data_IF_637771783706
#
_entry.id   IF_637771783706
#
_cell.length_a   1.000
_cell.length_b   1.000
_cell.length_c   1.000
_cell.angle_alpha   90.00
_cell.angle_beta   90.00
_cell.angle_gamma   90.00
#
_symmetry.space_group_name_H-M   'P 1'
#
loop_
_entity.id
_entity.type
_entity.pdbx_description
1 polymer ?
#
# COMPACT_ATOMS: atom_id res chain seq x y z
N UNK A 1 7.88 10.00 24.01
CA UNK A 1 6.79 9.03 23.27
C UNK A 1 6.67 10.33 23.17
N UNK A 2 5.87 10.42 21.72
CA UNK A 2 5.57 11.31 20.83
C UNK A 2 3.65 11.47 21.22
N UNK A 3 2.75 12.15 21.41
CA UNK A 3 1.55 11.46 21.54
C UNK A 3 1.27 12.67 20.66
N UNK A 4 0.20 12.08 19.79
CA UNK A 4 -1.10 12.73 18.24
C UNK A 4 -2.21 12.92 19.21
N UNK A 5 -2.90 14.25 19.14
CA UNK A 5 -4.57 13.92 19.31
C UNK A 5 -5.01 14.12 17.63
N UNK A 6 -5.40 12.89 17.43
CA UNK A 6 -6.30 12.96 16.25
C UNK A 6 -7.33 12.94 16.33
N UNK A 7 -8.67 13.94 15.31
CA UNK A 7 -10.16 13.18 15.75
C UNK A 7 -11.15 13.04 14.55
N UNK A 8 -9.56 12.77 13.65
CA UNK A 8 -10.70 11.91 12.72
C UNK A 8 -10.61 10.55 12.53
N UNK A 9 -9.87 9.74 12.80
CA UNK A 9 -9.68 8.31 12.94
C UNK A 9 -8.75 7.39 13.99
N UNK A 10 -8.39 6.25 14.35
CA UNK A 10 -7.38 5.70 14.19
C UNK A 10 -6.26 6.24 13.39
N UNK A 11 -5.30 6.48 14.30
CA UNK A 11 -4.05 6.84 13.38
C UNK A 11 -3.66 6.18 12.30
N UNK A 12 -3.55 4.54 12.54
CA UNK A 12 -3.63 3.62 11.33
C UNK A 12 -4.38 3.55 10.02
N UNK A 13 -5.28 4.57 11.10
CA UNK A 13 -6.34 4.20 9.30
C UNK A 13 -6.08 5.07 8.38
N UNK A 14 -5.60 5.94 8.69
CA UNK A 14 -5.43 7.38 8.08
C UNK A 14 -3.80 7.76 7.94
N UNK A 15 -3.14 7.11 8.43
CA UNK A 15 -1.61 7.03 8.19
C UNK A 15 -1.44 6.00 7.01
N UNK A 16 -0.44 5.72 5.93
CA UNK A 16 0.51 4.73 5.00
C UNK A 16 1.76 5.71 5.16
N UNK A 17 2.57 4.59 5.59
CA UNK A 17 4.52 5.38 5.71
C UNK A 17 5.29 4.11 5.33
N UNK A 18 6.16 4.31 4.57
CA UNK A 18 7.45 3.92 4.79
C UNK A 18 8.44 4.58 5.58
N UNK A 19 10.16 4.75 5.08
CA UNK A 19 10.96 4.74 5.56
C UNK A 19 11.34 6.39 4.91
N UNK A 20 10.47 7.01 3.90
CA UNK A 20 10.96 8.40 3.43
C UNK A 20 9.76 8.62 2.75
N UNK A 21 8.48 8.46 2.96
CA UNK A 21 7.19 8.83 2.66
C UNK A 21 5.98 8.55 3.17
N UNK A 22 4.99 9.38 3.74
CA UNK A 22 3.61 8.59 4.53
C UNK A 22 2.45 9.39 3.14
N UNK A 23 2.07 8.52 3.27
CA UNK A 23 0.76 8.85 2.72
C UNK A 23 -0.49 9.13 4.01
N UNK A 24 -1.21 10.57 3.98
CA UNK A 24 -1.92 10.81 5.06
C UNK A 24 -3.36 11.23 4.65
N UNK A 25 -4.44 11.28 5.35
CA UNK A 25 -5.73 11.78 5.01
C UNK A 25 -5.58 13.30 4.93
N UNK A 26 -6.75 13.59 3.48
CA UNK A 26 -6.39 14.92 3.05
C UNK A 26 -6.95 15.99 3.91
N UNK A 27 -7.89 15.77 4.79
CA UNK A 27 -8.35 16.59 5.67
C UNK A 27 -7.46 16.40 7.00
N UNK A 28 -6.30 16.14 7.17
CA UNK A 28 -5.57 16.19 8.46
C UNK A 28 -5.42 17.30 8.71
N UNK A 29 -5.28 17.62 10.61
CA UNK A 29 -5.14 19.10 10.76
C UNK A 29 -3.41 19.26 10.42
N UNK A 30 -2.95 20.48 9.81
CA UNK A 30 -1.38 20.72 9.53
C UNK A 30 0.02 20.61 11.00
N UNK A 31 -0.99 20.80 12.13
CA UNK A 31 -0.19 20.35 12.98
C UNK A 31 0.23 18.72 13.03
N UNK A 32 -0.69 17.87 13.08
CA UNK A 32 -1.03 16.57 12.86
C UNK A 32 -0.02 16.09 11.63
N UNK A 33 0.29 16.87 10.83
CA UNK A 33 1.16 16.76 9.47
C UNK A 33 2.79 17.03 9.95
N UNK A 34 2.77 18.53 10.44
CA UNK A 34 3.96 18.57 10.67
C UNK A 34 4.51 17.73 12.08
N UNK A 35 4.14 17.19 12.77
CA UNK A 35 3.95 16.28 13.90
C UNK A 35 4.85 15.19 13.17
N UNK A 36 4.32 14.38 12.09
CA UNK A 36 4.13 13.17 11.63
C UNK A 36 5.42 12.87 10.81
N UNK A 37 5.79 14.91 10.09
CA UNK A 37 7.17 14.95 9.31
C UNK A 37 8.08 14.75 10.35
N UNK A 38 8.11 15.47 11.11
CA UNK A 38 9.39 16.00 12.28
C UNK A 38 9.42 14.47 12.90
N UNK A 39 8.45 13.60 13.32
CA UNK A 39 8.62 12.55 14.09
C UNK A 39 9.32 11.34 13.60
N UNK A 40 8.77 11.07 12.03
CA UNK A 40 9.02 10.21 11.37
C UNK A 40 10.17 9.78 10.38
N UNK A 41 10.42 11.82 10.58
CA UNK A 41 11.57 12.32 9.30
C UNK A 41 11.14 11.95 7.99
N UNK A 42 9.88 11.89 7.72
CA UNK A 42 9.11 11.43 5.75
C UNK A 42 8.35 12.60 5.33
N UNK A 43 8.77 12.69 4.12
CA UNK A 43 8.01 13.44 3.41
C UNK A 43 6.08 13.45 3.68
N UNK A 44 5.73 13.91 4.11
CA UNK A 44 3.94 14.06 3.65
C UNK A 44 3.08 14.48 3.14
N UNK A 45 2.53 13.15 1.99
CA UNK A 45 1.41 14.25 0.89
C UNK A 45 0.19 13.75 1.70
N UNK A 46 -0.91 14.54 1.54
CA UNK A 46 -2.68 14.61 1.44
C UNK A 46 -2.60 13.60 0.30
N UNK A 47 -3.09 12.45 0.26
CA UNK A 47 -4.00 11.89 -0.92
C UNK A 47 -4.82 10.84 -0.22
N UNK A 48 -5.49 10.72 -1.43
CA UNK A 48 -6.59 9.61 -1.17
C UNK A 48 -6.35 7.86 -2.39
N UNK A 49 -6.77 7.09 -1.95
CA UNK A 49 -6.83 5.70 -2.44
C UNK A 49 -7.75 5.13 -3.02
N UNK A 50 -7.66 5.40 -4.07
CA UNK A 50 -8.90 4.64 -5.18
C UNK A 50 -10.52 5.48 -4.45
N UNK A 51 -10.32 6.64 -4.21
CA UNK A 51 -11.23 7.70 -3.81
C UNK A 51 -11.46 7.22 -2.01
N UNK A 52 -11.03 6.56 -1.60
CA UNK A 52 -10.95 6.61 0.05
C UNK A 52 -10.36 7.23 0.82
N UNK A 53 -10.51 8.15 1.49
CA UNK A 53 -9.87 8.92 2.17
C UNK A 53 -9.13 8.26 3.42
N UNK A 54 -9.11 6.97 3.78
CA UNK A 54 -8.52 6.15 4.77
C UNK A 54 -6.82 5.32 4.01
N UNK A 55 -6.56 6.25 3.81
CA UNK A 55 -5.43 5.45 3.10
C UNK A 55 -4.55 4.28 3.69
N UNK A 56 -4.44 4.09 5.02
CA UNK A 56 -3.62 3.04 5.65
C UNK A 56 -4.83 2.12 6.03
N UNK A 57 -5.87 2.18 6.00
CA UNK A 57 -6.98 0.98 5.86
C UNK A 57 -7.08 -0.02 4.46
N UNK A 58 -6.46 0.74 3.28
CA UNK A 58 -6.71 0.49 1.89
C UNK A 58 -4.87 0.72 1.26
N UNK A 59 -4.06 0.59 1.90
CA UNK A 59 -2.79 0.66 0.77
C UNK A 59 -1.30 -0.07 2.25
N UNK A 60 -1.10 -0.86 1.95
CA UNK A 60 0.04 -1.37 2.61
C UNK A 60 1.45 -0.81 1.62
N UNK A 61 2.19 -0.50 2.62
CA UNK A 61 3.65 0.36 1.96
C UNK A 61 4.55 -0.32 2.33
N UNK A 62 5.71 -0.09 1.82
CA UNK A 62 7.08 -0.71 2.30
C UNK A 62 8.28 0.00 1.52
N UNK A 63 9.47 0.01 1.40
CA UNK A 63 10.42 0.76 0.75
C UNK A 63 10.71 0.17 -0.45
N UNK A 64 10.07 -0.89 -1.02
CA UNK A 64 10.83 -2.11 -1.93
C UNK A 64 9.09 -1.97 -2.73
N UNK A 65 7.67 -1.54 -2.49
CA UNK A 65 6.37 -1.36 -3.23
C UNK A 65 5.12 -1.19 -2.12
N UNK A 66 4.50 -0.83 -3.08
CA UNK A 66 2.96 -0.78 -2.40
C UNK A 66 1.74 -1.80 -2.77
N UNK A 67 0.81 -2.15 -1.73
CA UNK A 67 -0.23 -2.84 -2.53
C UNK A 67 -1.71 -2.11 -1.96
N UNK A 68 -2.22 -1.12 -3.16
CA UNK A 68 -3.39 -0.39 -3.12
C UNK A 68 -4.67 -1.45 -3.13
N UNK A 69 -5.85 -1.17 -3.10
CA UNK A 69 -7.17 -1.62 -3.24
C UNK A 69 -7.08 -1.77 -4.76
N UNK A 70 -8.14 -2.69 -5.04
CA UNK A 70 -7.91 -3.58 -6.05
C UNK A 70 -8.77 -2.83 -7.23
N UNK A 71 -9.97 -1.71 -7.02
CA UNK A 71 -10.22 -1.16 -7.77
C UNK A 71 -9.43 0.38 -8.33
N UNK A 72 -8.43 0.34 -7.55
CA UNK A 72 -7.50 2.11 -8.15
C UNK A 72 -7.16 2.02 -9.37
N UNK A 73 -7.66 2.56 -10.17
CA UNK A 73 -7.25 3.40 -10.91
C UNK A 73 -5.63 2.84 -12.18
N UNK A 74 -5.03 2.64 -13.07
CA UNK A 74 -4.50 2.13 -13.59
C UNK A 74 -3.38 3.65 -13.84
N UNK A 75 -4.19 4.85 -13.84
CA UNK A 75 -4.47 6.13 -13.98
C UNK A 75 -3.11 6.28 -12.34
N UNK A 76 -4.45 5.96 -11.88
CA UNK A 76 -4.12 6.44 -10.16
C UNK A 76 -2.80 5.59 -9.37
N UNK A 77 -2.63 4.60 -10.15
CA UNK A 77 -1.27 3.14 -9.51
C UNK A 77 -0.05 4.12 -10.25
N UNK A 78 -0.03 4.36 -11.60
CA UNK A 78 1.25 5.27 -11.96
C UNK A 78 1.42 6.44 -11.28
N UNK A 79 0.24 7.39 -10.96
CA UNK A 79 0.66 8.56 -10.49
C UNK A 79 1.05 8.28 -8.30
N UNK A 80 0.36 7.29 -8.18
CA UNK A 80 1.04 6.99 -6.52
C UNK A 80 2.70 6.41 -6.62
N UNK A 81 2.84 5.46 -7.62
CA UNK A 81 4.15 5.02 -8.01
C UNK A 81 4.90 5.84 -8.41
N UNK A 82 4.55 6.81 -9.02
CA UNK A 82 5.71 8.34 -9.09
C UNK A 82 5.46 8.80 -8.12
N UNK A 83 4.64 9.45 -7.12
CA UNK A 83 4.87 9.79 -5.95
C UNK A 83 5.48 9.30 -4.90
N UNK A 84 5.75 7.85 -4.86
CA UNK A 84 6.09 7.16 -3.59
C UNK A 84 7.57 6.75 -4.30
N UNK A 85 8.09 6.77 -5.35
CA UNK A 85 8.68 5.58 -5.87
C UNK A 85 9.28 4.59 -5.86
N UNK A 86 8.22 4.24 -5.34
CA UNK A 86 8.15 2.66 -5.50
C UNK A 86 6.81 1.88 -6.29
N UNK A 87 7.12 0.58 -6.53
CA UNK A 87 6.33 -0.06 -7.91
C UNK A 87 5.07 -0.54 -7.18
N UNK A 88 3.62 -0.18 -7.45
CA UNK A 88 2.57 0.05 -7.34
C UNK A 88 1.37 -1.22 -8.02
N UNK A 89 1.01 -2.32 -6.90
CA UNK A 89 -0.04 -2.87 -7.33
C UNK A 89 -1.28 -2.80 -6.71
N UNK A 90 -2.33 -2.67 -7.51
CA UNK A 90 -3.99 -3.30 -7.18
C UNK A 90 -4.30 -4.62 -6.87
N UNK A 91 -4.76 -5.44 -5.82
CA UNK A 91 -4.88 -6.51 -5.17
C UNK A 91 -6.18 -6.54 -3.87
N UNK A 92 -5.83 -7.71 -4.02
CA UNK A 92 -6.65 -8.03 -2.55
C UNK A 92 -6.13 -8.91 -2.03
N UNK A 93 -6.31 -8.89 -0.44
CA UNK A 93 -6.17 -10.04 0.62
C UNK A 93 -7.19 -11.04 1.30
N UNK A 94 -7.27 -12.13 1.89
CA UNK A 94 -8.12 -12.55 3.01
C UNK A 94 -9.15 -13.29 2.33
N UNK A 95 -8.88 -13.62 0.59
CA UNK A 95 -10.37 -14.24 -0.01
C UNK A 95 -10.79 -13.08 -0.63
N UNK A 96 -10.22 -12.43 -1.24
CA UNK A 96 -10.79 -11.19 -1.76
C UNK A 96 -10.96 -10.19 -0.50
N UNK A 97 -10.95 -9.70 0.33
CA UNK A 97 -11.06 -8.15 0.83
C UNK A 97 -10.28 -7.06 0.03
N UNK A 98 -10.91 -6.17 0.19
CA UNK A 98 -9.78 -5.27 0.14
C UNK A 98 -9.74 -4.25 0.57
N UNK A 99 -9.55 -4.72 2.41
CA UNK A 99 -9.03 -3.76 3.23
C UNK A 99 -7.40 -4.25 3.24
N UNK A 100 -6.76 -3.52 2.51
CA UNK A 100 -5.01 -4.24 2.33
C UNK A 100 -4.97 -3.93 3.65
N UNK A 101 -4.59 -2.93 4.24
CA UNK A 101 -4.00 -2.98 5.74
C UNK A 101 -3.85 -3.33 6.80
N UNK A 102 -5.19 -3.96 6.88
CA UNK A 102 -5.94 -4.67 8.22
C UNK A 102 -5.77 -6.22 8.13
N UNK A 103 -5.33 -6.73 6.89
CA UNK A 103 -5.22 -7.95 6.45
C UNK A 103 -3.60 -8.57 5.87
N UNK A 104 -2.72 -6.97 5.65
CA UNK A 104 -1.34 -7.57 5.86
C UNK A 104 -0.61 -6.51 6.48
N UNK A 105 0.05 -6.94 7.04
CA UNK A 105 1.27 -6.02 7.30
C UNK A 105 3.16 -6.12 7.00
N UNK A 106 3.62 -5.76 6.22
CA UNK A 106 4.71 -5.75 5.60
C UNK A 106 6.08 -4.68 6.07
N UNK A 107 6.84 -5.25 5.84
CA UNK A 107 8.57 -4.38 5.60
C UNK A 107 9.00 -5.27 4.84
N UNK A 108 10.58 -4.75 4.36
CA UNK A 108 11.64 -4.59 2.81
C UNK A 108 11.84 -6.13 3.24
N UNK A 109 11.62 -7.31 4.46
CA UNK A 109 12.24 -8.32 4.55
C UNK A 109 11.24 -9.32 4.73
N UNK A 110 9.77 -9.06 5.47
CA UNK A 110 9.04 -10.08 5.77
C UNK A 110 7.36 -9.35 5.15
N UNK A 111 6.67 -10.30 5.08
CA UNK A 111 5.09 -10.02 5.42
C UNK A 111 4.51 -10.66 6.23
N UNK A 112 3.53 -10.18 6.72
CA UNK A 112 2.61 -11.12 7.44
C UNK A 112 0.73 -10.78 7.18
N UNK A 113 0.56 -11.87 6.68
CA UNK A 113 -1.14 -12.13 6.02
C UNK A 113 -1.80 -12.98 6.78
N UNK A 114 -3.03 -12.65 6.74
CA UNK A 114 -4.50 -13.18 7.35
C UNK A 114 -4.44 -14.73 6.72
N UNK A 115 -4.81 -15.84 7.37
CA UNK A 115 -4.68 -17.43 7.34
C UNK A 115 -5.27 -17.23 6.18
N UNK A 116 -6.57 -16.88 6.12
CA UNK A 116 -7.79 -16.95 4.67
C UNK A 116 -6.88 -16.44 3.30
N UNK A 117 -5.97 -15.29 3.39
CA UNK A 117 -5.06 -15.45 1.82
C UNK A 117 -5.03 -16.23 1.14
N UNK A 118 -5.39 -16.38 -0.05
CA UNK A 118 -5.38 -17.20 -1.15
C UNK A 118 -4.18 -17.46 -1.73
N UNK A 119 -3.37 -18.50 -2.20
CA UNK A 119 -2.13 -18.48 -2.98
C UNK A 119 -1.87 -17.86 -3.78
N UNK A 120 -2.56 -17.31 -4.81
CA UNK A 120 -2.75 -16.01 -5.75
C UNK A 120 -2.38 -15.06 -5.24
N UNK A 121 -3.08 -14.68 -4.25
CA UNK A 121 -3.12 -13.38 -3.41
C UNK A 121 -1.43 -13.73 -3.33
N UNK A 122 -1.24 -14.62 -1.95
CA UNK A 122 0.23 -14.84 -1.69
C UNK A 122 1.31 -14.59 -2.79
N UNK A 123 1.15 -14.92 -3.93
CA UNK A 123 1.85 -14.95 -4.90
C UNK A 123 2.28 -13.19 -5.54
N UNK A 124 1.23 -12.37 -5.70
CA UNK A 124 0.59 -11.53 -5.67
C UNK A 124 1.94 -9.98 -4.77
N UNK A 125 1.30 -10.26 -3.78
CA UNK A 125 2.25 -10.04 -2.11
C UNK A 125 4.08 -9.93 -2.31
N UNK A 126 3.90 -11.12 -2.43
CA UNK A 126 5.50 -11.30 -2.57
C UNK A 126 5.90 -10.75 -3.73
N UNK A 127 5.57 -10.46 -5.08
CA UNK A 127 6.10 -10.04 -5.79
C UNK A 127 5.87 -8.38 -5.90
N UNK A 128 4.86 -7.96 -5.40
CA UNK A 128 4.72 -6.62 -5.08
C UNK A 128 5.69 -6.11 -4.17
N UNK A 129 6.12 -6.77 -3.09
CA UNK A 129 7.10 -6.17 -2.07
C UNK A 129 8.47 -6.83 -1.91
N UNK A 130 8.34 -7.47 -3.49
CA UNK A 130 10.07 -8.29 -3.97
C UNK A 130 10.73 -9.48 -2.22
N UNK A 131 9.77 -9.76 -1.89
CA UNK A 131 10.32 -10.61 -0.10
C UNK A 131 11.13 -12.03 -0.59
N UNK A 132 11.36 -11.94 -1.54
CA UNK A 132 12.34 -13.63 -2.48
C UNK A 132 13.51 -13.69 -3.37
N UNK A 133 13.47 -12.09 -3.49
CA UNK A 133 14.61 -11.40 -4.18
C UNK A 133 14.23 -11.92 -5.80
N UNK A 134 12.58 -12.24 -6.07
CA UNK A 134 11.89 -12.53 -7.40
C UNK A 134 11.87 -10.79 -7.71
N UNK A 135 12.42 -10.89 -9.21
CA UNK A 135 12.10 -9.89 -9.95
C UNK A 135 11.15 -10.07 -10.42
N UNK A 136 10.01 -8.24 -10.59
CA UNK A 136 8.81 -8.43 -11.09
C UNK A 136 8.58 -8.58 -12.11
N UNK A 137 9.54 -9.20 -12.92
CA UNK A 137 9.04 -9.60 -14.61
C UNK A 137 8.51 -10.36 -14.55
N UNK A 138 8.33 -11.72 -13.12
CA UNK A 138 7.43 -12.70 -13.67
C UNK A 138 6.06 -12.82 -13.59
N UNK A 139 5.55 -11.42 -12.64
CA UNK A 139 4.05 -10.99 -13.13
C UNK A 139 3.80 -10.03 -14.80
N UNK A 140 4.52 -10.00 -15.10
CA UNK A 140 4.31 -9.43 -16.52
C UNK A 140 4.23 -10.53 -17.30
N UNK A 141 4.61 -11.24 -17.05
CA UNK A 141 4.91 -13.04 -18.25
C UNK A 141 3.36 -13.13 -17.34
N UNK A 142 3.25 -13.76 -16.54
CA UNK A 142 1.79 -13.90 -16.29
C UNK A 142 0.56 -13.73 -16.71
N UNK A 143 0.53 -11.76 -16.59
CA UNK A 143 -0.37 -11.21 -17.55
C UNK A 143 -0.87 -11.79 -18.98
N UNK A 144 0.44 -11.88 -19.75
CA UNK A 144 0.41 -12.49 -21.29
C UNK A 144 0.13 -13.78 -21.25
N UNK A 145 0.59 -14.34 -20.70
CA UNK A 145 0.38 -15.96 -20.96
C UNK A 145 -1.20 -16.15 -20.69
N UNK A 146 -1.71 -15.52 -19.43
CA UNK A 146 -3.55 -15.52 -19.39
C UNK A 146 -4.15 -14.94 -20.44
N UNK A 147 -3.57 -13.94 -21.09
CA UNK A 147 -4.41 -13.24 -22.45
C UNK A 147 -4.02 -13.95 -23.48
N UNK A 148 -3.20 -14.95 -23.52
CA UNK A 148 -2.76 -15.44 -24.94
C UNK A 148 -3.69 -17.09 -24.80
N UNK A 149 -4.10 -17.19 -23.77
CA UNK A 149 -5.02 -18.88 -23.31
C UNK A 149 -6.35 -18.24 -23.72
N UNK A 150 -6.91 -16.81 -23.78
CA UNK A 150 -8.35 -16.45 -23.93
C UNK A 150 -8.22 -15.55 -25.54
N UNK A 151 -7.77 -16.18 -26.44
CA UNK A 151 -7.82 -15.30 -27.77
C UNK A 151 -7.78 -16.21 -28.40
#
# INVERSE_FOLDING_TARGET
>A
MQRVEERLSALGNVIACNDYVALVHPDIDRETEEIIADVLQVEVFRQTVANNVLVGSYCALSNQGALVHPKTSIQAQDELSSLLQVPLVAGTVNRGSDVIGAGLVVNDWCAFIGLDTSATEVSVIEAAFKLQGQDTSAIAGMRDTLIDQFA
#
